data_IF_242744118196
#
_entry.id   IF_242744118196
#
_cell.length_a   1.000
_cell.length_b   1.000
_cell.length_c   1.000
_cell.angle_alpha   90.00
_cell.angle_beta   90.00
_cell.angle_gamma   90.00
#
_symmetry.space_group_name_H-M   'P 1'
#
loop_
_entity.id
_entity.type
_entity.pdbx_description
1 polymer ?
#
# COMPACT_ATOMS: atom_id res chain seq x y z
N UNK A 1 -42.87 -15.16 -1.47
CA UNK A 1 -41.44 -15.80 -1.38
C UNK A 1 -40.91 -15.38 0.09
N UNK A 2 -40.49 -14.21 0.14
CA UNK A 2 -39.90 -13.32 1.53
C UNK A 2 -41.17 -13.34 2.63
N UNK A 3 -42.52 -13.59 2.49
CA UNK A 3 -43.00 -13.72 3.60
C UNK A 3 -42.80 -14.86 4.32
N UNK A 4 -42.78 -16.08 2.99
CA UNK A 4 -42.34 -17.41 3.84
C UNK A 4 -41.35 -17.47 4.55
N UNK A 5 -39.67 -17.09 3.97
CA UNK A 5 -38.69 -17.00 4.53
C UNK A 5 -38.21 -16.29 6.29
N UNK A 6 -39.40 -15.15 6.03
CA UNK A 6 -39.38 -14.44 7.41
C UNK A 6 -40.32 -15.35 8.48
N UNK A 7 -41.54 -15.85 7.73
CA UNK A 7 -42.39 -17.26 9.02
C UNK A 7 -41.11 -18.16 9.36
N UNK A 8 -40.47 -19.21 8.21
CA UNK A 8 -39.27 -19.68 8.46
C UNK A 8 -38.52 -19.52 9.91
N UNK A 9 -38.14 -18.45 9.21
CA UNK A 9 -36.75 -17.82 10.29
C UNK A 9 -37.47 -17.68 11.38
N UNK A 10 -38.66 -17.00 11.34
CA UNK A 10 -39.41 -17.18 13.26
C UNK A 10 -39.85 -18.39 13.42
N UNK A 11 -40.05 -19.13 12.98
CA UNK A 11 -40.75 -20.58 13.74
C UNK A 11 -39.65 -21.50 14.25
N UNK A 12 -38.47 -20.79 13.35
CA UNK A 12 -37.41 -21.80 14.10
C UNK A 12 -36.16 -20.78 14.59
N UNK A 13 -37.03 -19.95 15.92
CA UNK A 13 -35.98 -18.39 15.61
C UNK A 13 -35.02 -18.88 16.98
N UNK A 14 -34.62 -20.05 17.50
CA UNK A 14 -33.14 -20.79 18.68
C UNK A 14 -32.41 -20.78 17.65
N UNK A 15 -32.61 -21.75 16.15
CA UNK A 15 -31.09 -22.35 15.82
C UNK A 15 -30.98 -20.98 14.76
N UNK A 16 -31.89 -20.43 14.29
CA UNK A 16 -31.69 -18.84 13.17
C UNK A 16 -30.65 -17.85 13.82
N UNK A 17 -30.97 -17.71 15.34
CA UNK A 17 -30.34 -16.88 15.95
C UNK A 17 -28.61 -17.35 16.53
N UNK A 18 -28.44 -18.65 16.62
CA UNK A 18 -27.26 -18.93 16.39
C UNK A 18 -26.88 -18.94 15.32
N UNK A 19 -27.20 -19.09 14.10
CA UNK A 19 -26.24 -18.88 12.78
C UNK A 19 -26.55 -17.53 12.50
N UNK A 20 -27.32 -16.22 12.72
CA UNK A 20 -27.13 -14.76 12.75
C UNK A 20 -26.18 -14.68 13.97
N UNK A 21 -25.91 -14.92 14.76
CA UNK A 21 -25.26 -14.53 15.64
C UNK A 21 -23.36 -14.81 15.36
N UNK A 22 -23.31 -16.18 14.46
CA UNK A 22 -22.29 -16.64 13.86
C UNK A 22 -21.63 -15.82 12.45
N UNK A 23 -22.65 -15.56 11.82
CA UNK A 23 -22.54 -14.97 10.56
C UNK A 23 -22.27 -13.03 10.73
N UNK A 24 -22.64 -12.79 11.80
CA UNK A 24 -22.37 -11.52 12.65
C UNK A 24 -21.32 -11.14 13.19
N UNK A 25 -20.58 -12.02 14.03
CA UNK A 25 -19.01 -12.17 14.73
C UNK A 25 -18.19 -12.24 13.34
N UNK A 26 -18.25 -13.23 12.53
CA UNK A 26 -17.80 -13.47 11.33
C UNK A 26 -17.26 -12.19 10.45
N UNK A 27 -18.61 -11.24 10.16
CA UNK A 27 -18.81 -9.76 9.47
C UNK A 27 -18.16 -8.86 9.77
N UNK A 28 -17.84 -8.45 11.37
CA UNK A 28 -17.07 -7.67 12.04
C UNK A 28 -15.98 -8.13 11.82
N UNK A 29 -15.62 -9.26 12.09
CA UNK A 29 -14.07 -9.84 12.27
C UNK A 29 -13.48 -9.77 10.69
N UNK A 30 -14.06 -10.26 9.61
CA UNK A 30 -13.78 -10.45 8.02
C UNK A 30 -13.46 -8.68 7.95
N UNK A 31 -14.48 -7.83 8.19
CA UNK A 31 -14.41 -6.53 8.32
C UNK A 31 -12.87 -6.09 8.70
N UNK A 32 -12.68 -6.21 9.79
CA UNK A 32 -10.83 -5.48 10.55
C UNK A 32 -9.76 -6.63 9.69
N UNK A 33 -10.34 -8.01 8.90
CA UNK A 33 -9.05 -8.36 8.65
C UNK A 33 -9.32 -8.23 7.08
N UNK A 34 -10.09 -7.95 6.70
CA UNK A 34 -9.90 -7.36 4.54
C UNK A 34 -9.65 -5.89 4.32
N UNK A 35 -10.04 -5.25 5.48
CA UNK A 35 -9.45 -3.96 5.16
C UNK A 35 -8.21 -3.55 5.42
N UNK A 36 -7.17 -3.92 6.10
CA UNK A 36 -5.67 -3.94 6.19
C UNK A 36 -5.16 -4.48 4.77
N UNK A 37 -5.85 -5.96 4.06
CA UNK A 37 -5.43 -6.21 3.13
C UNK A 37 -6.00 -5.96 1.93
N UNK A 38 -7.08 -5.16 1.48
CA UNK A 38 -7.53 -4.66 0.67
C UNK A 38 -6.91 -3.18 0.35
N UNK A 39 -6.12 -2.43 1.65
CA UNK A 39 -5.68 -0.96 1.63
C UNK A 39 -4.04 -1.08 1.18
N UNK A 40 -3.24 -2.34 1.43
CA UNK A 40 -1.95 -2.51 1.41
C UNK A 40 -2.30 -2.96 0.34
N UNK A 41 -2.58 -3.60 -0.11
CA UNK A 41 -2.87 -4.17 -1.41
C UNK A 41 -2.68 -3.28 -2.42
N UNK A 42 -4.19 -2.30 -1.98
CA UNK A 42 -4.08 -1.07 -2.85
C UNK A 42 -3.04 0.34 -3.09
N UNK A 43 -2.27 0.36 -2.00
CA UNK A 43 -1.37 1.03 -1.50
C UNK A 43 -0.27 0.92 -2.72
N UNK A 44 0.07 -0.79 -2.46
CA UNK A 44 1.40 -1.35 -3.55
C UNK A 44 1.32 -1.77 -4.27
N UNK A 45 0.36 -1.22 -4.88
CA UNK A 45 -0.23 -1.91 -6.05
C UNK A 45 -0.05 -0.25 -7.19
N UNK A 46 -0.10 0.87 -6.15
CA UNK A 46 0.08 2.11 -7.12
C UNK A 46 1.16 2.03 -7.56
N UNK A 47 1.09 3.26 -8.91
CA UNK A 47 2.34 3.92 -9.01
C UNK A 47 2.87 4.55 -8.87
N UNK A 48 4.24 4.61 -7.72
CA UNK A 48 4.79 5.76 -6.62
C UNK A 48 4.89 7.43 -7.79
N UNK A 49 4.46 7.50 -8.69
CA UNK A 49 4.85 8.24 -9.51
C UNK A 49 6.36 8.86 -10.18
N UNK A 50 7.13 7.91 -9.75
CA UNK A 50 8.55 7.87 -10.49
C UNK A 50 8.36 6.39 -10.94
N UNK A 51 10.01 5.71 -11.98
CA UNK A 51 9.80 4.82 -12.95
C UNK A 51 10.49 3.44 -11.77
N UNK A 52 9.76 3.69 -10.44
CA UNK A 52 10.19 2.32 -9.63
C UNK A 52 10.64 1.04 -10.57
N UNK A 53 9.90 0.52 -10.96
CA UNK A 53 10.17 -0.37 -12.08
C UNK A 53 11.45 -1.08 -13.23
N UNK A 54 12.10 0.65 -12.90
CA UNK A 54 13.17 0.77 -14.02
C UNK A 54 14.52 0.84 -13.32
N UNK A 55 14.68 0.94 -12.23
CA UNK A 55 15.66 1.20 -10.76
C UNK A 55 16.17 -0.03 -10.52
N UNK A 56 17.84 0.46 -10.76
CA UNK A 56 18.15 -0.53 -9.77
C UNK A 56 19.02 0.13 -8.68
N UNK A 57 18.94 -0.54 -7.71
CA UNK A 57 20.18 0.39 -6.48
C UNK A 57 21.56 -0.74 -6.33
N UNK A 58 22.53 0.12 -6.15
CA UNK A 58 23.67 -0.49 -5.97
C UNK A 58 24.44 -0.23 -4.84
N UNK A 59 24.36 -1.19 -3.56
CA UNK A 59 25.51 -0.76 -2.36
C UNK A 59 27.15 -0.34 -2.47
N UNK A 60 26.91 0.46 -1.60
CA UNK A 60 28.69 0.77 -1.48
C UNK A 60 29.32 0.45 -0.46
N UNK A 61 30.44 -0.17 -0.50
CA UNK A 61 31.53 -0.01 1.00
C UNK A 61 32.83 0.18 1.04
N UNK A 62 33.21 -0.02 1.96
CA UNK A 62 34.37 0.29 1.90
C UNK A 62 35.29 -0.73 2.11
N UNK A 63 36.76 -1.56 1.62
CA UNK A 63 37.60 -2.08 1.83
C UNK A 63 38.59 -2.05 3.19
N UNK A 64 38.51 -2.53 3.99
CA UNK A 64 39.44 -2.59 5.29
C UNK A 64 41.23 -2.01 4.21
N UNK A 65 42.16 -1.00 4.18
CA UNK A 65 43.09 -0.93 3.87
C UNK A 65 43.84 0.03 4.81
N UNK A 66 45.01 -0.04 4.81
CA UNK A 66 46.06 0.95 6.11
C UNK A 66 46.46 2.03 5.11
N UNK A 67 46.26 2.07 4.13
CA UNK A 67 46.15 3.61 2.93
C UNK A 67 45.54 4.49 3.77
N UNK A 68 45.47 5.60 3.77
CA UNK A 68 45.12 6.79 4.45
C UNK A 68 44.10 7.76 2.78
N UNK A 69 43.76 7.36 2.80
CA UNK A 69 42.69 8.26 1.71
C UNK A 69 41.93 9.36 2.37
N UNK A 70 42.18 10.19 1.84
CA UNK A 70 41.23 11.85 1.99
C UNK A 70 39.78 10.81 1.69
N UNK A 71 39.13 12.55 2.11
CA UNK A 71 37.79 12.53 1.76
C UNK A 71 37.11 13.12 0.24
N UNK A 72 38.27 13.82 -0.23
CA UNK A 72 38.27 14.22 -1.87
C UNK A 72 39.04 13.01 -2.29
N UNK A 73 39.81 12.55 -2.23
CA UNK A 73 39.86 10.62 -2.65
C UNK A 73 38.74 9.90 -3.08
N UNK A 74 38.14 9.83 -1.90
CA UNK A 74 36.81 9.25 -1.92
C UNK A 74 35.79 9.68 -2.79
N UNK A 75 35.57 10.95 -2.77
CA UNK A 75 34.63 11.45 -3.49
C UNK A 75 34.67 11.50 -5.27
N UNK A 76 36.43 11.84 -5.67
CA UNK A 76 36.65 11.14 -6.74
C UNK A 76 36.37 9.84 -7.40
N UNK A 77 36.33 8.90 -6.41
CA UNK A 77 36.23 7.45 -6.45
C UNK A 77 34.79 7.28 -6.61
N UNK A 78 34.40 8.18 -6.03
CA UNK A 78 32.45 7.88 -6.11
C UNK A 78 32.37 7.97 -7.68
N UNK A 79 32.47 9.43 -7.84
CA UNK A 79 32.52 10.00 -8.96
C UNK A 79 32.85 8.88 -10.52
N UNK A 80 34.12 8.25 -9.92
CA UNK A 80 33.94 7.14 -11.23
C UNK A 80 33.84 6.32 -11.61
N UNK A 81 32.95 5.69 -10.16
CA UNK A 81 32.38 4.46 -10.11
C UNK A 81 30.72 4.59 -10.31
N UNK A 82 30.32 6.28 -10.46
CA UNK A 82 28.87 6.65 -11.29
C UNK A 82 29.13 6.62 -12.75
N UNK A 83 30.54 7.10 -13.12
CA UNK A 83 30.90 7.32 -14.58
C UNK A 83 30.72 5.81 -15.06
N UNK A 84 31.35 4.57 -14.58
CA UNK A 84 31.55 3.40 -14.84
C UNK A 84 30.11 2.97 -15.12
N UNK A 85 28.88 2.78 -14.24
CA UNK A 85 28.10 2.57 -14.33
C UNK A 85 27.13 3.37 -15.25
N UNK A 86 27.37 4.40 -15.80
CA UNK A 86 26.60 5.08 -16.84
C UNK A 86 27.01 4.51 -17.77
N UNK A 87 27.98 4.03 -18.30
CA UNK A 87 28.93 2.62 -19.16
C UNK A 87 27.87 1.65 -19.45
N UNK A 88 27.65 1.02 -18.45
CA UNK A 88 26.80 -0.35 -18.72
C UNK A 88 25.71 0.44 -20.25
N UNK A 89 25.92 -0.99 -21.33
CA UNK A 89 25.15 -0.41 -22.51
C UNK A 89 23.40 -0.46 -22.33
N UNK A 90 23.06 -1.14 -21.29
CA UNK A 90 21.55 -0.91 -20.91
C UNK A 90 20.71 0.25 -19.80
N UNK A 91 22.02 1.03 -19.00
CA UNK A 91 21.80 1.93 -18.40
C UNK A 91 21.57 3.45 -19.24
N UNK A 92 20.35 4.28 -18.71
CA UNK A 92 20.10 5.48 -19.64
C UNK A 92 20.09 6.62 -18.42
N UNK A 93 20.31 6.43 -16.99
CA UNK A 93 21.10 7.77 -16.64
C UNK A 93 20.99 7.21 -15.08
N UNK A 94 22.23 7.52 -14.98
CA UNK A 94 22.36 7.14 -13.16
C UNK A 94 22.99 8.33 -12.28
N UNK A 95 22.83 7.85 -10.99
CA UNK A 95 22.41 9.10 -9.99
C UNK A 95 23.29 8.14 -8.73
N UNK A 96 23.70 9.26 -7.62
CA UNK A 96 24.48 8.90 -6.61
C UNK A 96 23.45 9.27 -5.16
N UNK A 97 23.24 8.53 -4.93
CA UNK A 97 21.48 8.67 -4.08
C UNK A 97 22.39 8.81 -2.46
N UNK A 98 21.81 9.38 -1.54
CA UNK A 98 22.45 9.76 -0.39
C UNK A 98 21.53 8.91 0.55
N UNK A 99 21.79 8.70 1.83
CA UNK A 99 20.83 8.04 2.94
C UNK A 99 19.75 8.94 3.31
N UNK A 100 19.59 9.82 2.78
CA UNK A 100 18.44 10.89 2.67
C UNK A 100 17.83 10.98 1.44
N UNK A 101 17.16 9.40 0.48
CA UNK A 101 16.77 10.08 -0.54
C UNK A 101 15.44 8.94 -0.90
N UNK A 102 14.73 8.57 -2.06
CA UNK A 102 13.33 8.55 -2.03
C UNK A 102 14.33 6.58 -1.76
N UNK A 103 12.90 5.59 -0.51
CA UNK A 103 13.13 4.83 -0.78
C UNK A 103 14.17 4.12 0.79
N UNK A 104 14.57 5.39 0.95
CA UNK A 104 15.61 5.55 2.05
C UNK A 104 15.15 4.66 3.60
N UNK A 105 16.06 4.04 4.30
CA UNK A 105 15.87 3.18 5.35
C UNK A 105 15.76 5.04 6.76
N UNK A 106 16.76 6.11 6.25
CA UNK A 106 16.76 7.02 6.55
C UNK A 106 15.37 8.19 5.96
N UNK A 107 14.73 8.58 6.94
CA UNK A 107 13.71 9.70 7.10
C UNK A 107 14.03 10.99 7.78
N UNK A 108 14.21 12.52 7.27
CA UNK A 108 14.71 13.04 7.78
C UNK A 108 13.08 13.79 7.80
N UNK A 109 12.61 14.36 8.74
CA UNK A 109 11.18 15.03 8.63
C UNK A 109 11.54 16.50 9.65
N UNK A 110 10.58 17.68 8.72
CA UNK A 110 10.99 18.93 9.27
C UNK A 110 9.65 19.36 9.34
N UNK A 111 9.33 20.47 9.75
CA UNK A 111 8.01 21.40 10.11
C UNK A 111 8.25 22.80 10.12
N UNK A 112 7.50 23.41 9.01
CA UNK A 112 7.82 24.84 9.31
C UNK A 112 5.83 25.60 9.85
N UNK A 113 5.78 26.37 10.97
CA UNK A 113 4.82 26.74 11.32
C UNK A 113 4.17 27.77 10.09
N UNK A 114 3.16 27.27 9.71
CA UNK A 114 2.27 28.31 9.00
C UNK A 114 0.91 28.46 9.46
N UNK A 115 0.26 30.06 9.77
CA UNK A 115 -0.67 30.19 10.10
C UNK A 115 -1.69 29.12 10.70
N UNK A 116 -1.24 28.78 12.44
CA UNK A 116 -1.34 28.24 13.15
C UNK A 116 -1.67 26.31 12.71
N UNK A 117 -0.76 25.85 11.96
CA UNK A 117 -0.73 24.77 11.15
C UNK A 117 0.80 24.31 10.69
N UNK A 118 1.49 23.56 11.39
CA UNK A 118 2.75 22.78 10.77
C UNK A 118 2.86 22.14 9.74
N UNK A 119 3.33 22.83 8.91
CA UNK A 119 3.48 22.33 7.85
C UNK A 119 4.56 20.80 7.92
N UNK A 120 4.18 19.67 7.79
CA UNK A 120 5.08 19.03 8.01
C UNK A 120 5.74 18.24 6.24
N UNK A 121 7.15 17.93 6.31
CA UNK A 121 7.04 17.95 5.44
C UNK A 121 8.88 16.62 5.23
N UNK A 122 8.65 15.91 4.81
CA UNK A 122 10.15 15.19 3.91
C UNK A 122 11.39 15.57 3.56
N UNK A 123 12.66 15.40 3.79
CA UNK A 123 13.45 16.35 2.98
C UNK A 123 14.35 14.75 2.79
N UNK A 124 14.65 14.93 1.14
CA UNK A 124 15.54 14.19 0.13
C UNK A 124 16.75 15.19 -0.04
N UNK A 125 17.61 14.66 -0.11
CA UNK A 125 19.12 14.76 -0.94
C UNK A 125 18.94 14.78 -2.19
N UNK A 126 19.96 15.49 -3.00
CA UNK A 126 20.20 15.14 -4.53
C UNK A 126 21.17 15.65 -4.43
N UNK A 127 22.18 15.42 -5.37
CA UNK A 127 23.64 16.11 -5.99
C UNK A 127 22.95 16.40 -7.25
N UNK A 128 23.66 17.78 -7.38
CA UNK A 128 23.04 18.82 -8.69
C UNK A 128 24.23 18.26 -9.97
N UNK A 129 23.41 17.96 -10.82
CA UNK A 129 24.29 17.59 -11.84
C UNK A 129 24.43 16.08 -12.01
N UNK A 130 24.33 14.93 -11.16
CA UNK A 130 23.87 13.74 -11.53
C UNK A 130 22.79 13.11 -11.77
N UNK A 131 22.37 14.01 -12.33
CA UNK A 131 20.75 13.29 -13.28
C UNK A 131 19.73 12.58 -12.25
N UNK A 132 19.90 13.45 -10.88
CA UNK A 132 18.73 12.65 -10.08
C UNK A 132 17.23 12.67 -10.39
N UNK A 133 16.62 13.50 -10.61
CA UNK A 133 15.66 13.62 -11.26
C UNK A 133 14.77 12.93 -12.65
N UNK A 134 16.26 12.77 -13.10
CA UNK A 134 15.99 12.14 -14.52
C UNK A 134 16.29 10.21 -14.10
N UNK A 135 16.98 10.01 -13.74
CA UNK A 135 17.10 8.67 -13.05
C UNK A 135 15.85 7.97 -12.24
N UNK A 136 15.59 9.23 -11.50
CA UNK A 136 14.26 8.28 -10.95
C UNK A 136 12.61 8.87 -12.00
N UNK A 137 12.73 9.78 -12.95
CA UNK A 137 11.96 9.73 -13.64
C UNK A 137 10.66 10.84 -12.89
N UNK A 138 11.09 11.70 -11.90
CA UNK A 138 10.31 12.43 -11.53
C UNK A 138 9.91 13.69 -12.24
N UNK A 139 8.86 14.10 -12.32
CA UNK A 139 7.83 14.91 -13.70
C UNK A 139 7.84 16.27 -13.09
N UNK A 140 7.23 17.40 -13.81
CA UNK A 140 6.64 18.63 -13.29
C UNK A 140 5.22 18.50 -13.88
N UNK A 141 4.73 19.60 -13.94
CA UNK A 141 3.30 20.25 -14.32
C UNK A 141 3.13 19.88 -15.88
N UNK A 142 2.43 19.15 -16.26
CA UNK A 142 2.85 18.50 -18.18
C UNK A 142 3.53 17.31 -18.29
N UNK A 143 3.50 16.56 -17.41
CA UNK A 143 4.00 15.15 -17.31
C UNK A 143 5.43 15.16 -18.01
N UNK A 144 6.31 16.16 -18.11
CA UNK A 144 7.41 15.95 -18.63
C UNK A 144 8.07 15.68 -17.17
N UNK A 145 9.64 14.67 -17.52
CA UNK A 145 10.76 14.72 -16.24
C UNK A 145 11.46 15.96 -15.78
N UNK A 146 11.62 16.22 -14.63
CA UNK A 146 12.34 17.49 -14.40
C UNK A 146 13.61 17.34 -14.95
N UNK A 147 14.31 18.71 -15.39
CA UNK A 147 15.08 19.09 -15.88
C UNK A 147 15.99 19.98 -14.74
N UNK A 148 17.20 19.55 -13.67
CA UNK A 148 17.82 19.95 -12.71
C UNK A 148 18.36 21.75 -13.35
N UNK A 149 18.13 22.71 -12.27
CA UNK A 149 18.51 23.96 -13.12
C UNK A 149 19.68 23.89 -12.26
N UNK A 150 20.96 24.82 -12.53
CA UNK A 150 22.13 25.27 -11.75
C UNK A 150 21.44 25.52 -10.64
N UNK A 151 22.03 25.03 -9.57
CA UNK A 151 21.62 25.24 -8.32
C UNK A 151 22.70 25.42 -7.42
N UNK A 152 22.79 26.55 -6.31
CA UNK A 152 23.56 27.15 -5.81
C UNK A 152 23.33 26.23 -4.52
N UNK A 153 24.18 26.47 -3.03
CA UNK A 153 24.23 26.72 -1.51
C UNK A 153 22.20 26.80 -1.14
N UNK A 154 21.81 25.91 -0.53
CA UNK A 154 20.63 26.36 -0.17
C UNK A 154 19.49 26.13 -1.43
N UNK A 155 19.73 26.71 -2.55
CA UNK A 155 18.73 25.75 -3.43
C UNK A 155 18.29 24.73 -3.29
N UNK A 156 17.09 24.62 -3.56
CA UNK A 156 15.62 23.53 -3.16
C UNK A 156 15.02 23.30 -4.73
N UNK A 157 14.22 22.43 -4.17
CA UNK A 157 13.09 21.59 -5.57
C UNK A 157 12.26 21.43 -4.57
N UNK A 158 11.08 21.43 -4.72
CA UNK A 158 9.71 20.97 -4.18
C UNK A 158 8.59 20.70 -4.29
N UNK A 159 7.82 19.71 -3.98
CA UNK A 159 6.73 19.24 -4.63
C UNK A 159 5.84 20.58 -4.54
N UNK A 160 4.67 19.77 -5.36
CA UNK A 160 3.78 20.69 -5.94
C UNK A 160 3.24 20.57 -4.40
N UNK A 161 2.90 19.84 -3.35
CA UNK A 161 2.15 20.20 -2.34
C UNK A 161 2.87 20.76 -1.39
N UNK A 162 4.31 20.96 -1.00
CA UNK A 162 4.76 21.96 -0.20
C UNK A 162 5.13 23.08 -0.79
N UNK A 163 4.80 23.49 -2.16
CA UNK A 163 4.77 24.93 -3.09
C UNK A 163 3.21 25.66 -2.37
N UNK A 164 2.38 24.78 -2.44
CA UNK A 164 0.66 24.45 -2.03
C UNK A 164 0.90 25.09 -0.47
N UNK A 165 1.35 24.64 0.11
CA UNK A 165 1.43 24.51 1.59
C UNK A 165 2.09 26.21 1.75
N UNK A 166 3.12 26.27 1.44
CA UNK A 166 3.80 27.49 1.37
C UNK A 166 3.69 28.75 1.41
N UNK A 167 2.89 28.61 0.12
CA UNK A 167 2.87 30.07 -1.34
C UNK A 167 1.49 29.40 -1.80
N UNK A 168 0.17 29.36 -0.94
CA UNK A 168 -1.49 29.10 -1.27
C UNK A 168 -1.68 29.93 -2.58
N UNK A 169 -1.81 29.65 -3.37
CA UNK A 169 -2.08 30.43 -4.66
C UNK A 169 -1.80 31.41 -5.76
N UNK A 170 -0.23 31.18 -5.15
CA UNK A 170 1.13 31.86 -5.65
C UNK A 170 1.85 30.98 -6.39
N UNK A 171 2.48 31.34 -7.49
CA UNK A 171 3.54 30.21 -8.15
C UNK A 171 4.96 30.34 -7.16
N UNK A 172 5.50 29.67 -6.34
CA UNK A 172 6.11 29.88 -5.04
C UNK A 172 7.84 29.39 -5.95
N UNK A 173 8.35 29.44 -7.06
CA UNK A 173 9.46 29.53 -8.15
C UNK A 173 9.60 30.84 -7.72
N UNK A 174 11.20 30.52 -7.15
CA UNK A 174 12.39 32.11 -6.94
C UNK A 174 11.85 32.88 -5.95
N UNK A 175 10.68 32.05 -4.56
CA UNK A 175 10.41 32.51 -3.43
C UNK A 175 11.22 31.64 -2.52
N UNK A 176 11.60 32.13 -1.28
CA UNK A 176 11.79 31.46 -0.29
C UNK A 176 10.95 30.29 0.52
N UNK A 177 11.46 29.70 0.93
CA UNK A 177 10.68 28.03 1.81
C UNK A 177 9.83 28.71 2.62
N UNK A 178 10.29 29.83 3.88
CA UNK A 178 9.49 30.22 5.10
C UNK A 178 8.99 31.89 4.67
N UNK A 179 9.25 32.36 3.90
CA UNK A 179 8.58 33.82 3.44
C UNK A 179 7.40 33.90 4.19
N UNK A 180 6.45 33.12 4.08
CA UNK A 180 5.24 33.74 5.47
C UNK A 180 5.29 32.99 6.48
N UNK A 181 6.72 32.54 7.04
CA UNK A 181 6.48 31.74 8.19
C UNK A 181 6.48 32.82 9.54
N UNK A 182 6.53 33.02 10.27
CA UNK A 182 6.50 34.56 11.71
C UNK A 182 7.34 33.83 12.19
N UNK A 183 7.98 32.55 12.76
CA UNK A 183 9.10 31.96 13.72
C UNK A 183 9.88 31.67 12.56
N UNK A 184 11.23 32.42 12.80
CA UNK A 184 12.43 31.95 12.12
C UNK A 184 13.47 30.87 13.15
N UNK A 185 13.74 29.77 12.43
CA UNK A 185 14.50 29.11 13.23
C UNK A 185 15.29 28.68 12.34
N UNK A 186 15.05 28.08 10.98
CA UNK A 186 16.13 27.42 10.14
C UNK A 186 15.05 27.92 8.60
N UNK A 187 15.91 27.96 7.87
CA UNK A 187 15.91 28.22 6.22
C UNK A 187 15.14 29.14 5.24
N UNK A 188 15.28 30.16 5.60
CA UNK A 188 15.37 31.44 5.17
C UNK A 188 16.22 31.64 4.06
N UNK A 189 17.06 30.98 4.17
CA UNK A 189 18.12 31.46 2.40
C UNK A 189 17.42 30.01 1.60
N UNK A 190 16.99 29.23 2.05
CA UNK A 190 16.28 28.13 0.85
C UNK A 190 15.13 28.63 -0.43
N UNK A 191 16.25 28.97 -1.31
CA UNK A 191 15.44 29.14 -2.85
C UNK A 191 14.48 28.43 -2.77
N UNK A 192 13.59 28.63 -3.31
CA UNK A 192 12.98 27.56 -4.36
C UNK A 192 12.86 27.78 -6.01
N UNK A 193 14.27 26.32 -6.56
CA UNK A 193 14.36 26.74 -7.89
C UNK A 193 13.41 25.54 -8.49
N UNK A 194 12.93 24.94 -8.32
CA UNK A 194 12.19 23.73 -8.87
C UNK A 194 11.07 23.43 -8.40
N UNK A 195 9.63 23.13 -9.10
CA UNK A 195 8.56 22.44 -8.74
C UNK A 195 7.98 21.13 -9.07
N UNK A 196 8.19 20.15 -8.66
CA UNK A 196 8.10 18.72 -8.85
C UNK A 196 6.76 18.21 -8.67
N UNK A 197 6.07 17.37 -9.45
CA UNK A 197 4.75 16.16 -9.08
C UNK A 197 5.25 15.53 -7.73
N UNK A 198 3.83 15.68 -6.83
CA UNK A 198 4.50 14.53 -5.64
C UNK A 198 4.41 13.10 -5.33
N UNK A 199 5.63 12.68 -5.42
CA UNK A 199 5.77 11.50 -5.14
C UNK A 199 6.23 11.41 -3.91
N UNK A 200 6.04 9.78 -3.01
CA UNK A 200 6.05 9.60 -1.69
C UNK A 200 7.58 9.53 -1.45
N UNK A 201 7.72 9.55 -0.28
CA UNK A 201 9.34 9.53 0.22
C UNK A 201 9.42 8.26 0.25
N UNK A 202 8.74 7.28 0.36
CA UNK A 202 8.51 5.73 0.18
C UNK A 202 7.52 5.10 0.08
N UNK A 203 7.50 4.27 -0.77
CA UNK A 203 5.61 4.08 -1.89
C UNK A 203 5.09 3.32 -0.59
N UNK A 204 5.31 2.90 0.06
CA UNK A 204 4.39 2.63 1.48
C UNK A 204 3.57 3.78 1.80
N UNK A 205 4.34 4.82 1.79
CA UNK A 205 3.77 5.54 2.25
C UNK A 205 2.74 6.69 0.68
N UNK A 206 1.34 6.97 1.14
CA UNK A 206 0.33 7.80 0.18
C UNK A 206 1.13 9.13 -0.31
N UNK A 207 1.45 9.61 0.37
CA UNK A 207 1.84 11.00 0.02
C UNK A 207 2.64 11.39 1.47
N UNK A 208 3.79 12.42 0.86
CA UNK A 208 5.02 12.82 1.97
C UNK A 208 5.38 13.87 1.01
N UNK A 209 4.87 15.39 1.34
CA UNK A 209 5.42 16.69 1.00
C UNK A 209 7.01 16.55 1.50
N UNK A 210 7.31 16.76 -0.02
CA UNK A 210 9.19 16.69 -0.01
C UNK A 210 9.70 18.08 -0.20
N UNK A 211 10.77 18.11 0.28
CA UNK A 211 11.66 19.29 0.34
C UNK A 211 13.17 18.48 -0.60
N UNK A 212 13.52 18.27 -1.44
CA UNK A 212 14.80 18.24 -2.15
C UNK A 212 15.81 19.53 -1.86
N UNK A 213 16.76 18.80 -1.33
CA UNK A 213 17.92 19.88 -0.64
C UNK A 213 19.17 19.59 -2.03
N UNK A 214 19.31 20.93 -2.74
CA UNK A 214 20.70 20.59 -3.34
C UNK A 214 22.18 20.50 -2.80
N UNK A 215 22.82 19.22 -2.62
CA UNK A 215 23.96 18.80 -1.68
C UNK A 215 25.09 19.30 -2.30
N UNK A 216 25.73 20.11 -1.62
CA UNK A 216 27.30 21.20 -2.27
C UNK A 216 28.57 19.99 -2.64
N UNK A 217 29.18 20.18 -3.21
CA UNK A 217 30.51 18.96 -3.57
C UNK A 217 31.05 18.88 -2.04
N UNK A 218 31.27 19.94 -1.22
CA UNK A 218 31.70 20.16 0.11
C UNK A 218 30.70 19.62 1.22
N UNK A 219 29.66 19.33 1.00
CA UNK A 219 28.70 18.93 1.84
C UNK A 219 28.97 16.99 1.64
N UNK A 220 29.16 16.51 0.38
CA UNK A 220 29.09 15.51 0.11
C UNK A 220 30.67 14.40 0.45
N UNK A 221 31.64 15.74 0.18
CA UNK A 221 33.11 15.42 0.91
C UNK A 221 33.28 15.46 2.56
N UNK A 222 32.48 16.36 3.03
CA UNK A 222 32.45 16.07 4.76
C UNK A 222 32.21 14.85 5.54
N UNK A 223 30.99 14.14 4.36
CA UNK A 223 30.61 12.92 4.72
C UNK A 223 30.72 11.63 3.94
N UNK A 224 32.26 11.63 3.14
CA UNK A 224 32.98 11.18 2.95
C UNK A 224 33.64 10.09 3.91
N UNK A 225 33.73 10.41 4.92
CA UNK A 225 33.82 9.30 6.26
C UNK A 225 34.03 7.86 5.96
N UNK A 226 32.42 7.70 6.06
CA UNK A 226 31.78 6.69 5.48
C UNK A 226 31.01 6.52 3.87
N UNK A 227 31.13 5.82 3.06
CA UNK A 227 30.60 5.27 1.94
C UNK A 227 29.23 4.98 1.86
N UNK A 228 29.33 4.14 3.15
CA UNK A 228 27.98 3.37 3.71
C UNK A 228 26.66 3.94 3.64
N UNK A 229 26.40 5.30 3.44
CA UNK A 229 25.66 6.50 3.14
C UNK A 229 25.50 7.41 1.56
N UNK A 230 25.73 6.57 1.01
CA UNK A 230 25.97 6.69 -0.37
C UNK A 230 25.52 5.77 -0.99
N UNK A 231 24.19 5.26 -2.30
CA UNK A 231 24.32 4.25 -3.19
C UNK A 231 24.28 5.04 -4.50
N UNK A 232 24.28 3.60 -5.72
CA UNK A 232 24.11 4.51 -6.58
C UNK A 232 23.20 3.56 -6.61
N UNK A 233 22.49 4.61 -7.96
CA UNK A 233 20.76 4.43 -8.34
C UNK A 233 20.86 4.44 -9.95
N UNK A 234 20.93 3.41 -10.69
CA UNK A 234 20.86 3.34 -12.10
C UNK A 234 19.44 3.53 -12.90
N UNK A 235 18.74 3.81 -13.95
CA UNK A 235 17.88 3.89 -14.30
C UNK A 235 17.95 2.98 -15.77
N UNK A 236 17.60 2.01 -15.90
CA UNK A 236 17.52 1.10 -17.29
C UNK A 236 16.81 1.52 -18.16
N UNK A 237 17.27 0.95 -19.15
CA UNK A 237 16.40 1.59 -20.87
C UNK A 237 15.39 0.82 -20.75
N UNK A 238 14.17 1.46 -21.67
CA UNK A 238 12.96 0.81 -21.90
C UNK A 238 12.60 -0.59 -21.87
N UNK A 239 12.19 -1.83 -21.50
CA UNK A 239 12.01 -2.87 -21.90
C UNK A 239 12.93 -4.35 -21.24
N UNK A 240 13.78 -3.58 -20.22
CA UNK A 240 14.97 -4.30 -20.02
C UNK A 240 13.90 -4.19 -18.10
N UNK A 241 14.42 -5.40 -17.98
CA UNK A 241 14.38 -5.96 -16.55
C UNK A 241 15.23 -5.75 -15.24
N UNK A 242 14.79 -5.07 -14.38
CA UNK A 242 15.95 -4.70 -13.39
C UNK A 242 16.68 -6.31 -12.65
N UNK A 243 15.97 -7.51 -12.60
CA UNK A 243 16.38 -8.69 -12.86
C UNK A 243 17.51 -9.29 -13.75
N UNK A 244 17.04 -8.69 -14.95
CA UNK A 244 17.81 -9.74 -15.95
C UNK A 244 19.50 -9.04 -15.92
N UNK A 245 18.74 -7.88 -15.83
CA UNK A 245 20.30 -6.46 -15.69
C UNK A 245 21.05 -7.48 -14.64
N UNK A 246 20.77 -7.65 -13.65
CA UNK A 246 21.48 -8.06 -12.24
C UNK A 246 21.71 -9.24 -12.42
N UNK A 247 21.38 -10.32 -12.85
CA UNK A 247 21.47 -11.64 -13.16
C UNK A 247 22.64 -11.51 -14.22
N UNK A 248 22.75 -10.52 -15.38
CA UNK A 248 23.79 -10.80 -15.91
C UNK A 248 25.04 -10.05 -15.90
N UNK A 249 24.65 -8.85 -14.42
CA UNK A 249 26.01 -7.69 -14.34
C UNK A 249 26.12 -8.08 -12.64
N UNK A 250 25.95 -8.95 -11.69
CA UNK A 250 26.26 -9.01 -10.64
C UNK A 250 27.99 -9.61 -10.51
N UNK A 251 28.14 -10.09 -11.40
CA UNK A 251 29.32 -10.96 -11.04
C UNK A 251 30.20 -9.44 -11.36
N UNK A 252 30.35 -8.66 -12.29
CA UNK A 252 31.01 -7.44 -12.73
C UNK A 252 30.94 -6.39 -11.51
N UNK A 253 29.62 -6.23 -10.91
CA UNK A 253 29.64 -5.40 -10.26
C UNK A 253 30.04 -5.25 -8.81
N UNK A 254 29.89 -7.05 -8.51
CA UNK A 254 30.40 -7.14 -7.00
C UNK A 254 31.69 -7.23 -7.11
N UNK A 255 32.78 -7.59 -8.05
CA UNK A 255 34.11 -8.12 -8.38
C UNK A 255 35.16 -6.74 -8.93
N UNK A 256 34.64 -6.16 -9.91
CA UNK A 256 35.49 -5.37 -10.66
C UNK A 256 34.93 -4.24 -10.51
N UNK A 257 33.88 -3.70 -10.00
CA UNK A 257 33.11 -2.30 -9.76
C UNK A 257 33.96 -1.92 -8.81
N UNK A 258 35.43 -1.41 -8.75
CA UNK A 258 35.71 -0.62 -7.31
C UNK A 258 36.51 0.38 -7.89
N UNK A 259 36.50 1.63 -7.21
CA UNK A 259 37.90 2.36 -7.56
C UNK A 259 38.36 2.86 -6.06
N UNK A 260 39.94 2.85 -5.77
CA UNK A 260 40.59 3.09 -4.74
C UNK A 260 40.08 2.13 -3.46
N UNK A 261 39.58 2.21 -2.57
CA UNK A 261 39.01 1.66 -1.19
C UNK A 261 37.42 1.61 -1.48
N UNK A 262 36.97 1.90 -2.31
CA UNK A 262 35.10 1.38 -2.70
C UNK A 262 34.97 0.80 -3.21
N UNK A 263 34.35 -0.18 -3.17
CA UNK A 263 33.40 -1.28 -4.22
C UNK A 263 32.20 -0.75 -4.11
N UNK A 264 31.46 -1.51 -5.26
CA UNK A 264 30.14 -1.78 -5.09
C UNK A 264 29.75 -3.14 -4.97
N UNK A 265 28.20 -3.35 -4.51
CA UNK A 265 27.97 -4.85 -4.31
C UNK A 265 26.45 -4.90 -4.30
N UNK A 266 25.79 -5.82 -3.82
CA UNK A 266 24.65 -6.09 -3.47
C UNK A 266 23.55 -5.64 -4.79
N UNK A 267 24.02 -5.80 -5.91
CA UNK A 267 22.71 -4.77 -6.92
C UNK A 267 21.34 -5.14 -6.69
N UNK A 268 20.64 -4.81 -6.41
CA UNK A 268 18.93 -5.32 -6.38
C UNK A 268 18.04 -4.17 -7.38
N UNK A 269 16.69 -4.69 -7.58
CA UNK A 269 15.48 -3.75 -7.87
C UNK A 269 15.56 -2.73 -6.77
N UNK A 270 14.88 -1.62 -7.28
CA UNK A 270 14.47 -0.57 -6.85
C UNK A 270 13.15 -1.23 -5.71
N UNK A 271 12.52 -1.65 -6.50
CA UNK A 271 11.19 -2.18 -5.89
C UNK A 271 11.46 -3.31 -4.85
N UNK A 272 12.21 -4.25 -4.47
CA UNK A 272 13.18 -4.73 -3.54
C UNK A 272 13.46 -4.32 -2.17
N UNK A 273 13.89 -2.79 -2.21
CA UNK A 273 14.01 -1.70 -1.60
C UNK A 273 12.49 -0.88 -0.83
N UNK A 274 11.48 -1.12 -1.72
CA UNK A 274 10.27 -1.13 -1.14
C UNK A 274 9.81 -2.13 -0.50
N UNK A 275 9.64 -3.26 -0.69
CA UNK A 275 9.55 -4.45 -0.48
C UNK A 275 10.33 -4.83 1.34
N UNK A 276 11.70 -4.48 1.31
CA UNK A 276 12.29 -4.37 2.42
C UNK A 276 11.52 -3.27 3.65
N UNK A 277 11.24 -2.16 3.08
CA UNK A 277 10.78 -1.01 4.04
C UNK A 277 9.04 -1.53 4.15
N UNK A 278 8.70 -2.19 3.68
CA UNK A 278 7.36 -2.58 4.33
C UNK A 278 6.97 -3.93 4.60
N UNK A 279 7.94 -4.29 4.88
CA UNK A 279 8.35 -6.32 5.75
C UNK A 279 7.29 -5.88 6.61
N UNK A 280 7.27 -4.88 7.76
CA UNK A 280 6.29 -4.81 8.71
C UNK A 280 4.56 -5.05 8.35
N UNK A 281 4.02 -4.13 7.55
CA UNK A 281 3.27 -4.07 6.58
C UNK A 281 2.77 -5.14 6.00
N UNK A 282 3.64 -5.68 5.13
CA UNK A 282 3.80 -7.23 4.18
C UNK A 282 3.21 -8.26 5.06
N UNK A 283 3.82 -8.62 6.12
CA UNK A 283 3.54 -9.20 7.39
C UNK A 283 2.39 -9.51 7.75
N UNK A 284 1.95 -7.74 8.69
CA UNK A 284 0.70 -7.93 8.74
C UNK A 284 -0.44 -8.08 7.82
N UNK A 285 -0.58 -7.89 6.15
CA UNK A 285 -1.31 -8.17 5.75
C UNK A 285 -1.43 -9.74 5.86
N UNK A 286 -0.06 -10.33 5.25
CA UNK A 286 -0.34 -12.03 5.03
C UNK A 286 -1.09 -12.93 6.49
N UNK A 287 -0.82 -12.25 7.67
CA UNK A 287 -1.30 -12.78 9.23
C UNK A 287 -2.92 -12.50 8.64
N UNK A 288 -3.31 -10.98 8.45
CA UNK A 288 -4.53 -11.17 8.02
C UNK A 288 -5.36 -11.59 6.89
N UNK A 289 -4.58 -12.37 5.95
CA UNK A 289 -5.13 -12.98 4.51
C UNK A 289 -5.51 -14.15 5.09
N UNK A 290 -4.12 -14.89 6.35
CA UNK A 290 -4.08 -15.95 7.07
C UNK A 290 -5.61 -16.13 7.44
N UNK A 291 -5.51 -15.27 8.58
CA UNK A 291 -6.85 -15.38 9.44
C UNK A 291 -8.26 -15.19 8.75
N UNK A 292 -8.13 -14.14 7.50
CA UNK A 292 -9.54 -14.18 6.76
C UNK A 292 -10.18 -15.70 6.01
N UNK A 293 -8.72 -16.70 5.71
CA UNK A 293 -9.20 -17.60 5.09
C UNK A 293 -9.68 -18.86 6.00
N UNK A 294 -8.82 -18.75 7.23
CA UNK A 294 -9.13 -19.38 8.64
C UNK A 294 -10.80 -19.30 8.99
N UNK A 295 -11.45 -17.61 9.08
CA UNK A 295 -12.28 -17.42 9.39
C UNK A 295 -13.29 -17.81 8.20
N UNK A 296 -13.08 -18.16 6.69
CA UNK A 296 -14.10 -18.56 5.70
C UNK A 296 -14.14 -19.68 5.79
N UNK A 297 -13.28 -20.71 6.52
CA UNK A 297 -13.11 -21.95 6.43
C UNK A 297 -14.49 -22.58 7.83
N UNK A 298 -13.99 -22.03 8.83
CA UNK A 298 -14.68 -21.86 9.97
C UNK A 298 -16.07 -21.65 9.59
N UNK A 299 -16.46 -20.39 9.16
CA UNK A 299 -17.77 -20.06 8.65
C UNK A 299 -18.32 -21.36 7.87
N UNK A 300 -17.99 -21.04 6.57
CA UNK A 300 -18.41 -23.13 6.37
C UNK A 300 -18.70 -23.63 6.41
N UNK A 301 -18.08 -24.73 7.12
CA UNK A 301 -18.34 -25.43 8.51
C UNK A 301 -19.09 -25.73 9.42
N UNK A 302 -19.57 -24.07 9.65
CA UNK A 302 -20.85 -23.94 11.36
C UNK A 302 -21.64 -24.32 10.46
N UNK A 303 -21.67 -23.20 8.85
CA UNK A 303 -23.52 -23.26 8.33
C UNK A 303 -23.26 -25.02 7.92
N UNK A 304 -22.02 -25.16 7.17
CA UNK A 304 -22.83 -26.71 6.68
C UNK A 304 -23.28 -27.67 7.43
N UNK A 305 -22.57 -27.79 9.31
CA UNK A 305 -23.15 -28.55 10.17
C UNK A 305 -24.13 -27.79 10.53
N UNK A 306 -25.00 -26.80 11.14
CA UNK A 306 -26.13 -26.41 10.81
C UNK A 306 -27.30 -26.59 10.31
N UNK A 307 -26.78 -26.28 8.84
CA UNK A 307 -28.04 -26.79 7.66
C UNK A 307 -28.04 -28.24 7.90
N UNK A 308 -27.28 -29.06 8.15
CA UNK A 308 -26.83 -30.53 7.79
C UNK A 308 -27.69 -31.38 9.09
N UNK A 309 -27.72 -30.91 10.52
CA UNK A 309 -28.41 -30.97 11.34
C UNK A 309 -29.76 -30.78 11.18
N UNK A 310 -30.57 -29.46 10.57
CA UNK A 310 -31.87 -29.25 10.12
C UNK A 310 -31.99 -30.57 8.89
N UNK A 311 -31.30 -31.11 8.27
CA UNK A 311 -31.88 -31.48 7.25
C UNK A 311 -33.32 -32.44 7.95
N UNK A 312 -32.93 -33.19 8.85
CA UNK A 312 -34.39 -34.07 8.99
C UNK A 312 -35.77 -33.40 8.88
N UNK A 313 -35.65 -32.54 9.45
CA UNK A 313 -36.86 -31.57 9.92
C UNK A 313 -37.35 -30.72 8.15
N UNK A 314 -36.25 -30.09 7.56
CA UNK A 314 -36.42 -29.53 6.23
C UNK A 314 -36.38 -30.61 4.72
N UNK A 315 -36.04 -31.72 5.24
CA UNK A 315 -36.50 -33.16 3.99
C UNK A 315 -38.49 -32.83 4.36
N UNK A 316 -38.90 -32.67 5.61
CA UNK A 316 -40.41 -33.14 5.00
C UNK A 316 -41.05 -31.95 4.14
N UNK A 317 -40.48 -30.88 4.57
CA UNK A 317 -41.04 -29.57 3.83
C UNK A 317 -40.63 -29.28 2.52
N UNK A 318 -39.61 -29.99 2.06
CA UNK A 318 -39.14 -30.00 0.95
C UNK A 318 -39.64 -31.00 0.12
N UNK A 319 -40.44 -32.17 0.87
CA UNK A 319 -40.95 -33.72 0.24
C UNK A 319 -42.59 -32.58 -0.19
N UNK A 320 -43.34 -32.10 1.41
CA UNK A 320 -44.69 -31.19 0.47
C UNK A 320 -44.65 -30.59 -0.20
N UNK A 321 -43.14 -29.75 -0.74
CA UNK A 321 -43.15 -28.86 -1.61
C UNK A 321 -43.17 -29.51 -3.15
N UNK A 322 -42.50 -30.74 -2.82
CA UNK A 322 -42.17 -31.42 -4.17
C UNK A 322 -43.29 -32.08 -4.65
N UNK A 323 -44.34 -32.80 -3.65
CA UNK A 323 -45.84 -33.32 -4.01
C UNK A 323 -46.48 -32.00 -4.30
N UNK A 324 -46.14 -30.77 -4.32
CA UNK A 324 -46.89 -30.02 -4.49
C UNK A 324 -46.23 -28.99 -6.17
N UNK A 325 -45.17 -29.87 -6.79
CA UNK A 325 -44.78 -29.41 -8.26
C UNK A 325 -43.69 -28.60 -7.92
N UNK A 326 -42.70 -28.57 -6.80
CA UNK A 326 -41.55 -27.62 -6.43
C UNK A 326 -40.49 -28.58 -7.61
N UNK A 327 -39.39 -27.96 -8.20
CA UNK A 327 -38.23 -28.86 -9.10
C UNK A 327 -37.43 -28.70 -7.54
N UNK A 328 -36.33 -29.44 -7.64
CA UNK A 328 -35.22 -29.71 -7.21
C UNK A 328 -34.26 -27.99 -6.59
N UNK A 329 -34.46 -27.34 -8.06
CA UNK A 329 -33.74 -26.21 -8.02
C UNK A 329 -34.35 -25.16 -7.44
N UNK A 330 -35.75 -25.28 -7.61
CA UNK A 330 -36.69 -24.51 -6.36
C UNK A 330 -36.27 -24.51 -4.62
N UNK A 331 -36.18 -25.59 -4.89
CA UNK A 331 -35.60 -26.07 -3.00
C UNK A 331 -34.71 -25.55 -2.70
N UNK A 332 -33.55 -25.39 -3.85
CA UNK A 332 -32.14 -25.52 -3.03
C UNK A 332 -32.42 -24.05 -3.31
N UNK A 333 -32.73 -22.91 -4.09
CA UNK A 333 -32.39 -21.70 -4.54
C UNK A 333 -33.09 -20.88 -3.34
N UNK A 334 -34.36 -21.43 -2.40
CA UNK A 334 -35.21 -21.03 -1.45
C UNK A 334 -34.23 -21.36 -0.22
N UNK A 335 -34.10 -22.06 0.16
CA UNK A 335 -32.71 -22.46 1.07
C UNK A 335 -31.52 -21.36 1.19
N UNK A 336 -31.03 -21.33 0.67
CA UNK A 336 -29.90 -20.63 -0.22
C UNK A 336 -30.76 -18.83 0.00
N UNK A 337 -31.38 -18.68 -0.26
CA UNK A 337 -32.22 -17.00 -0.34
C UNK A 337 -32.74 -17.21 1.46
N UNK A 338 -32.92 -18.11 1.99
CA UNK A 338 -32.80 -17.69 3.85
C UNK A 338 -31.79 -17.84 4.32
N UNK A 339 -30.74 -18.47 3.85
CA UNK A 339 -29.24 -17.99 3.93
C UNK A 339 -29.11 -16.64 4.10
N UNK A 340 -29.06 -16.19 2.43
CA UNK A 340 -28.42 -14.74 2.44
C UNK A 340 -29.61 -14.05 3.14
N UNK A 341 -30.85 -14.24 3.67
CA UNK A 341 -31.35 -13.31 4.34
C UNK A 341 -31.05 -13.03 5.77
N UNK A 342 -30.20 -13.91 5.88
CA UNK A 342 -29.89 -14.13 7.79
C UNK A 342 -28.55 -13.30 7.79
N UNK A 343 -27.82 -13.55 6.36
CA UNK A 343 -26.25 -12.84 6.36
C UNK A 343 -26.59 -11.81 6.10
N UNK A 344 -27.62 -11.36 5.61
CA UNK A 344 -27.81 -9.63 5.16
C UNK A 344 -28.42 -9.08 6.66
N UNK A 345 -29.26 -9.89 7.49
CA UNK A 345 -29.50 -9.04 8.67
C UNK A 345 -27.98 -8.81 9.93
N UNK A 346 -27.47 -10.16 9.80
CA UNK A 346 -26.03 -10.35 10.27
C UNK A 346 -25.21 -8.84 9.88
N UNK A 347 -25.22 -9.10 8.93
CA UNK A 347 -24.27 -8.08 7.79
C UNK A 347 -24.34 -6.37 8.43
N UNK A 348 -26.13 -6.23 9.02
CA UNK A 348 -26.59 -5.25 8.86
C UNK A 348 -26.10 -4.52 10.61
N UNK A 349 -26.38 -5.49 11.16
CA UNK A 349 -25.90 -5.19 12.62
C UNK A 349 -24.49 -5.18 12.68
N UNK A 350 -23.46 -6.25 12.16
CA UNK A 350 -22.15 -5.96 12.47
C UNK A 350 -21.51 -4.37 11.51
N UNK A 351 -22.30 -4.08 10.90
CA UNK A 351 -21.19 -3.03 10.23
C UNK A 351 -21.68 -1.96 11.54
N UNK A 352 -23.14 -1.81 12.03
CA UNK A 352 -23.48 -0.82 13.21
C UNK A 352 -22.38 -0.68 13.90
N UNK A 353 -21.67 -2.22 14.51
CA UNK A 353 -20.88 -2.38 15.50
C UNK A 353 -19.56 -2.25 14.67
N UNK A 354 -19.18 -2.40 13.59
CA UNK A 354 -18.06 -1.88 13.06
C UNK A 354 -17.39 -0.74 12.57
N UNK A 355 -18.55 0.18 12.23
CA UNK A 355 -18.46 1.76 12.43
C UNK A 355 -18.13 2.10 13.68
N UNK A 356 -19.14 2.04 14.46
CA UNK A 356 -18.43 2.63 15.91
C UNK A 356 -16.80 2.10 16.62
N UNK A 357 -16.55 0.41 15.77
CA UNK A 357 -15.35 0.53 16.23
C UNK A 357 -14.14 1.19 15.59
N UNK A 358 -14.45 1.14 13.84
CA UNK A 358 -13.63 1.48 13.02
C UNK A 358 -13.39 3.54 13.34
N UNK A 359 -14.42 3.93 13.94
CA UNK A 359 -14.41 5.31 14.37
C UNK A 359 -13.71 5.62 15.58
N UNK A 360 -13.55 5.12 16.75
CA UNK A 360 -12.83 5.18 17.57
C UNK A 360 -11.43 4.66 17.18
N UNK A 361 -11.26 3.40 17.04
CA UNK A 361 -9.92 2.73 16.38
C UNK A 361 -9.15 3.21 15.50
N UNK A 362 -9.77 3.90 14.70
CA UNK A 362 -9.26 4.09 12.87
C UNK A 362 -9.47 3.14 12.27
N UNK A 363 -8.78 3.21 11.28
CA UNK A 363 -8.65 2.54 9.95
C UNK A 363 -7.26 2.39 9.57
N UNK A 364 -6.96 1.21 8.84
CA UNK A 364 -5.21 1.04 8.61
C UNK A 364 -4.51 2.54 8.00
N UNK A 365 -3.89 3.08 9.36
CA UNK A 365 -2.84 4.44 8.41
C UNK A 365 -1.95 4.15 7.93
N UNK A 366 -1.85 4.35 6.18
CA UNK A 366 -0.85 4.20 5.00
C UNK A 366 0.10 5.63 5.22
N UNK A 367 -0.37 6.40 6.37
CA UNK A 367 0.03 8.23 6.34
C UNK A 367 1.50 8.08 7.43
N UNK A 368 2.62 8.34 7.40
CA UNK A 368 3.72 8.59 8.34
C UNK A 368 3.80 9.69 8.71
N UNK A 369 3.31 10.59 9.37
CA UNK A 369 3.60 11.58 9.67
C UNK A 369 3.44 13.04 8.62
N UNK A 370 2.05 12.79 8.20
CA UNK A 370 1.24 13.52 7.11
C UNK A 370 0.62 14.58 7.98
N UNK A 371 1.17 15.63 7.22
CA UNK A 371 0.07 16.88 7.90
C UNK A 371 -1.40 16.71 6.59
N UNK A 372 -2.29 16.14 7.35
CA UNK A 372 -3.83 15.93 6.82
C UNK A 372 -4.49 17.41 6.60
N UNK A 373 -3.60 18.37 5.77
CA UNK A 373 -3.94 19.51 4.93
C UNK A 373 -4.54 19.21 4.03
N UNK A 374 -6.11 20.16 3.87
CA UNK A 374 -6.37 20.08 2.05
C UNK A 374 -5.86 20.26 1.25
N UNK A 375 -4.18 21.08 1.22
CA UNK A 375 -4.01 20.43 -0.13
C UNK A 375 -3.46 19.40 -0.46
N UNK A 376 -2.49 18.84 0.83
CA UNK A 376 -2.52 17.17 0.38
C UNK A 376 -2.82 16.42 0.22
N UNK A 377 -3.94 16.08 0.48
CA UNK A 377 -4.93 15.43 -0.02
C UNK A 377 -5.42 15.77 -1.16
N UNK A 378 -5.84 16.92 -1.37
CA UNK A 378 -6.44 17.58 -3.08
C UNK A 378 -5.30 17.13 -3.49
N UNK A 379 -3.70 17.11 -3.59
CA UNK A 379 -2.59 17.03 -4.64
C UNK A 379 -3.34 15.37 -5.33
N UNK A 380 -2.85 14.39 -4.41
CA UNK A 380 -3.20 12.98 -4.60
C UNK A 380 -4.52 12.38 -3.81
N UNK A 381 -5.76 12.71 -4.03
CA UNK A 381 -6.88 12.39 -3.74
C UNK A 381 -6.87 11.03 -3.91
N UNK A 382 -7.28 9.94 -2.15
CA UNK A 382 -7.69 8.50 -2.86
C UNK A 382 -8.86 8.21 -2.03
N UNK A 383 -9.28 7.05 -2.40
CA UNK A 383 -10.59 6.51 -1.73
C UNK A 383 -10.98 6.22 -0.67
N UNK A 384 -9.57 5.83 0.36
CA UNK A 384 -9.20 5.99 1.77
C UNK A 384 -9.57 7.45 2.40
N UNK A 385 -9.32 8.45 1.63
CA UNK A 385 -9.50 9.54 2.76
C UNK A 385 -10.75 9.90 3.08
N UNK A 386 -11.70 10.08 2.36
CA UNK A 386 -12.84 9.61 3.57
C UNK A 386 -13.48 8.41 3.91
N UNK A 387 -13.39 8.81 5.58
CA UNK A 387 -14.26 7.48 6.03
C UNK A 387 -15.06 7.02 5.65
N UNK A 388 -16.56 7.68 5.31
CA UNK A 388 -17.72 7.12 4.69
C UNK A 388 -17.62 6.05 4.28
N UNK A 389 -16.36 6.72 2.23
CA UNK A 389 -16.30 5.83 1.59
C UNK A 389 -15.14 4.36 1.92
N UNK A 390 -14.39 4.92 2.63
CA UNK A 390 -13.63 3.98 2.73
C UNK A 390 -14.18 2.89 3.70
N UNK A 391 -14.99 3.08 4.49
CA UNK A 391 -15.88 2.11 5.37
C UNK A 391 -17.02 1.37 4.12
N UNK A 392 -17.66 2.09 3.19
CA UNK A 392 -18.69 1.26 2.68
C UNK A 392 -18.09 0.51 1.92
N UNK A 393 -16.90 0.67 1.11
CA UNK A 393 -16.33 0.29 0.02
C UNK A 393 -16.12 -1.61 0.51
N UNK A 394 -15.34 -1.28 1.77
CA UNK A 394 -14.59 -2.84 2.65
C UNK A 394 -16.36 -3.52 3.14
N UNK A 395 -17.32 -2.64 3.00
CA UNK A 395 -18.39 -3.61 3.99
C UNK A 395 -19.28 -3.80 2.90
N UNK A 396 -19.25 -3.47 1.64
CA UNK A 396 -19.65 -4.04 0.57
C UNK A 396 -18.80 -5.44 -0.12
N UNK A 397 -17.90 -5.36 -0.19
CA UNK A 397 -16.73 -6.26 -0.05
C UNK A 397 -17.11 -7.41 0.89
N UNK A 398 -17.38 -7.39 2.36
CA UNK A 398 -17.36 -8.58 3.35
C UNK A 398 -18.55 -8.80 2.94
N UNK A 399 -19.49 -8.12 2.92
CA UNK A 399 -21.28 -8.86 1.97
C UNK A 399 -21.22 -9.54 0.88
N UNK A 400 -20.59 -8.97 -0.03
CA UNK A 400 -20.10 -10.15 -1.15
C UNK A 400 -19.48 -11.59 -0.53
N UNK A 401 -18.28 -11.51 0.18
CA UNK A 401 -17.72 -12.28 0.33
C UNK A 401 -18.64 -13.55 1.40
N UNK A 402 -19.36 -12.80 2.47
CA UNK A 402 -20.50 -13.28 3.34
C UNK A 402 -21.20 -14.19 2.45
N UNK A 403 -21.61 -13.53 1.77
CA UNK A 403 -23.54 -13.96 0.74
C UNK A 403 -22.41 -15.08 -0.66
N UNK A 404 -21.27 -15.30 -0.77
CA UNK A 404 -20.56 -16.39 -1.39
C UNK A 404 -20.11 -17.33 -0.52
N UNK A 405 -19.69 -17.28 0.53
CA UNK A 405 -19.23 -18.13 1.73
C UNK A 405 -20.66 -19.30 2.04
N UNK A 406 -21.76 -18.25 2.44
CA UNK A 406 -23.41 -18.85 2.69
C UNK A 406 -23.73 -19.63 1.44
N UNK A 407 -23.33 -18.98 0.34
CA UNK A 407 -23.76 -20.34 -0.62
C UNK A 407 -23.26 -21.66 -0.88
N UNK A 408 -21.87 -21.36 -0.53
CA UNK A 408 -21.31 -22.72 -0.64
C UNK A 408 -21.39 -23.54 0.23
N UNK A 409 -21.92 -22.80 1.62
CA UNK A 409 -21.79 -23.90 2.81
C UNK A 409 -23.25 -24.38 2.89
N UNK A 410 -24.56 -23.48 2.44
CA UNK A 410 -25.73 -23.87 2.15
C UNK A 410 -25.87 -25.00 1.11
N UNK A 411 -25.07 -24.38 0.09
CA UNK A 411 -25.32 -25.71 -1.13
C UNK A 411 -25.24 -27.09 -1.28
N UNK A 412 -24.38 -27.72 -0.36
CA UNK A 412 -24.15 -28.63 -0.08
C UNK A 412 -24.91 -29.64 0.71
N UNK A 413 -25.82 -29.32 1.90
CA UNK A 413 -26.55 -29.78 2.22
C UNK A 413 -28.29 -29.69 1.56
N UNK A 414 -28.13 -28.45 1.05
CA UNK A 414 -29.49 -27.74 0.17
C UNK A 414 -29.81 -28.89 -1.33
N UNK A 415 -28.55 -29.09 -1.76
CA UNK A 415 -28.48 -30.34 -2.97
C UNK A 415 -29.16 -31.63 -2.27
N UNK A 416 -28.86 -32.08 -1.01
CA UNK A 416 -29.27 -33.48 -0.26
C UNK A 416 -30.77 -33.20 0.09
N UNK A 417 -30.71 -31.98 0.72
CA UNK A 417 -32.28 -32.24 1.12
C UNK A 417 -33.34 -32.05 -0.48
N UNK A 418 -32.77 -31.37 -1.27
CA UNK A 418 -33.92 -31.36 -2.49
C UNK A 418 -33.54 -32.45 -3.28
N UNK A 419 -32.81 -33.69 -3.31
CA UNK A 419 -33.08 -34.75 -3.85
C UNK A 419 -33.79 -36.22 -3.09
N UNK A 420 -33.94 -36.00 -1.68
CA UNK A 420 -35.22 -37.01 -0.74
C UNK A 420 -36.31 -37.23 -2.00
N UNK A 421 -36.77 -38.05 -1.84
CA UNK A 421 -38.02 -38.27 -3.05
C UNK A 421 -39.40 -38.48 -1.83
N UNK A 422 -40.20 -37.59 -2.32
CA UNK A 422 -41.71 -36.87 -1.71
C UNK A 422 -42.35 -38.62 -0.45
N UNK A 423 -41.81 -39.43 -1.22
CA UNK A 423 -42.07 -40.79 -0.31
C UNK A 423 -41.58 -41.27 0.89
N UNK A 424 -40.61 -41.51 1.01
CA UNK A 424 -39.06 -41.25 2.00
C UNK A 424 -39.17 -39.71 2.78
N UNK A 425 -39.48 -38.78 2.31
CA UNK A 425 -39.58 -38.00 3.45
C UNK A 425 -40.90 -38.39 4.00
N UNK A 426 -41.96 -38.42 3.66
CA UNK A 426 -43.15 -39.12 4.47
C UNK A 426 -43.53 -40.22 5.35
N UNK A 427 -42.34 -41.00 4.87
CA UNK A 427 -42.37 -42.34 5.58
C UNK A 427 -41.16 -42.67 6.85
N UNK A 428 -40.26 -41.69 6.80
CA UNK A 428 -39.63 -41.58 8.10
C UNK A 428 -39.80 -41.05 9.39
N UNK A 429 -40.86 -40.81 9.43
CA UNK A 429 -41.89 -40.51 10.53
C UNK A 429 -42.86 -41.91 11.56
N UNK A 430 -42.88 -42.93 10.95
CA UNK A 430 -43.94 -43.76 11.56
C UNK A 430 -42.76 -44.83 12.08
#
# INVERSE_FOLDING_TARGET
MFKLIFNNIRSHSRRSLWIIIELLLFSVAAWFTLEPVVVTRYILGRNPGYDIDRLVNIQLAMKPTEEKYTKEERYDDLTRLLTRVRSFPEVEYATIATYQSLESRSLSISSLPIDSVNAVYAEAEFIPGTDFFKTFGIRTDGGKVFNEPVCNKNDIVVSRSVAELTHPGVNALGHYLNEHCEIMTHGRDQRIVGIVDDVPYRSIFVRTPIVYKAMTEKDIIKRMGSVTSCTLVARLKQGINPDDFIRKHSGTINTELSSGNIYAHSPMPYTGLRENNAVGIINGMILCEALLIFLIVNLCLGVIGTFYLQTRDRSRDAGIMRAFGATRGSICRNLIAEGWCMAIMAWIIGNIGAWFIADIYGMTEHEYMVNKSEAVINAIPLWIDNFATHFWVISVMVLILLLVTVTIGVYIPARRIADISPVDALRENN
#
